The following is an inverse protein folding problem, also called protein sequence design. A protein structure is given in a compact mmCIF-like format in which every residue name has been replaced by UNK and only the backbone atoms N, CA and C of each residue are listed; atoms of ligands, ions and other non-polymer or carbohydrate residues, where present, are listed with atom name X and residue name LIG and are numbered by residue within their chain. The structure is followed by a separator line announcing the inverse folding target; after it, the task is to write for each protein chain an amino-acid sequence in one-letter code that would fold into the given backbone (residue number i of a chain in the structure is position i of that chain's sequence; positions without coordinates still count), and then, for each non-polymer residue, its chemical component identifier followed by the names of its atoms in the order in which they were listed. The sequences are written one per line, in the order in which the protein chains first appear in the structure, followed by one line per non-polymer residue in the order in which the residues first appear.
data_IF_262041359972
#
_entry.id   IF_262041359972
#
_cell.length_a   1.000
_cell.length_b   1.000
_cell.length_c   1.000
_cell.angle_alpha   90.00
_cell.angle_beta   90.00
_cell.angle_gamma   90.00
#
_symmetry.space_group_name_H-M   'P 1'
#
loop_
_entity.id
_entity.type
_entity.pdbx_description
1 polymer ?
#
# COMPACT_ATOMS: atom_id res chain seq x y z
N UNK A 1 9.26 0.69 -3.79
CA UNK A 1 8.37 1.33 -3.89
C UNK A 1 7.92 1.77 -4.98
N UNK A 2 7.61 0.77 -6.02
CA UNK A 2 6.60 0.86 -6.98
C UNK A 2 5.57 0.48 -6.79
N UNK A 3 5.24 -0.57 -5.88
CA UNK A 3 3.85 -0.99 -5.35
C UNK A 3 3.36 0.19 -4.66
N UNK A 4 3.87 0.62 -4.17
CA UNK A 4 3.19 1.94 -3.35
C UNK A 4 2.71 3.08 -4.04
N UNK A 5 3.17 3.61 -5.20
CA UNK A 5 3.21 4.72 -5.96
C UNK A 5 1.95 3.92 -6.67
N UNK A 6 1.28 2.72 -7.31
CA UNK A 6 0.64 2.57 -8.33
C UNK A 6 -0.59 1.86 -6.50
N UNK A 7 -0.91 1.90 -5.38
CA UNK A 7 -1.81 1.72 -4.61
C UNK A 7 -2.06 3.07 -4.57
N UNK A 8 -1.24 4.24 -4.00
CA UNK A 8 -1.32 5.50 -4.40
C UNK A 8 -2.22 5.82 -5.43
N UNK A 9 -1.36 5.63 -6.94
CA UNK A 9 -2.34 6.41 -7.57
C UNK A 9 -4.27 5.35 -8.18
N UNK A 10 -4.25 3.89 -7.90
CA UNK A 10 -5.23 4.19 -7.56
C UNK A 10 -6.49 4.12 -6.28
N UNK A 11 -5.27 4.39 -5.16
CA UNK A 11 -6.00 4.90 -4.61
C UNK A 11 -6.52 6.64 -5.03
N UNK A 12 -6.38 7.24 -5.34
CA UNK A 12 -5.95 8.57 -6.01
C UNK A 12 -7.37 8.52 -7.03
N UNK A 13 -7.55 7.63 -8.01
CA UNK A 13 -8.46 7.72 -9.37
C UNK A 13 -9.54 6.80 -8.04
N UNK A 14 -9.89 6.22 -7.59
CA UNK A 14 -11.08 5.43 -6.94
C UNK A 14 -11.52 6.83 -5.95
N UNK A 15 -11.05 7.54 -5.06
CA UNK A 15 -11.07 8.92 -4.12
C UNK A 15 -11.86 9.85 -5.23
N UNK A 16 -11.55 9.90 -6.40
CA UNK A 16 -11.78 11.35 -7.32
C UNK A 16 -13.11 11.01 -8.01
N UNK A 17 -13.87 9.46 -7.20
CA UNK A 17 -14.73 9.66 -8.57
C UNK A 17 -16.55 10.44 -8.19
N UNK A 18 -15.82 11.79 -7.71
CA UNK A 18 -16.94 12.77 -7.54
C UNK A 18 -16.96 14.14 -8.82
N UNK A 19 -17.32 13.75 -9.68
CA UNK A 19 -17.61 14.43 -11.06
C UNK A 19 -16.93 14.25 -12.21
N UNK A 20 -16.79 15.25 -13.60
CA UNK A 20 -16.19 15.27 -14.43
C UNK A 20 -14.59 15.47 -13.76
N UNK A 21 -13.46 15.29 -14.66
CA UNK A 21 -12.17 15.59 -14.32
C UNK A 21 -11.74 16.45 -15.25
N UNK A 22 -11.61 17.32 -14.47
CA UNK A 22 -10.84 18.73 -14.95
C UNK A 22 -9.67 18.59 -16.60
N UNK A 23 -9.64 19.28 -17.12
CA UNK A 23 -8.00 19.07 -17.76
C UNK A 23 -7.08 18.78 -17.42
N UNK A 24 -6.34 19.53 -16.39
CA UNK A 24 -5.36 19.85 -15.19
C UNK A 24 -5.49 18.83 -14.48
N UNK A 25 -6.61 18.34 -13.91
CA UNK A 25 -6.37 16.67 -13.32
C UNK A 25 -6.27 15.76 -14.02
N UNK A 26 -6.77 15.41 -15.37
CA UNK A 26 -6.25 15.06 -16.77
C UNK A 26 -4.93 15.11 -16.73
N UNK A 27 -4.33 15.71 -16.94
CA UNK A 27 -2.95 16.21 -17.36
C UNK A 27 -2.07 15.66 -15.88
N UNK A 28 -2.32 15.84 -14.97
CA UNK A 28 -1.38 15.47 -13.67
C UNK A 28 -1.42 14.21 -12.98
N UNK A 29 -2.53 13.32 -14.28
CA UNK A 29 -2.60 12.04 -13.89
C UNK A 29 -1.74 11.03 -15.32
N UNK A 30 -2.02 11.80 -16.08
CA UNK A 30 -1.16 11.13 -16.69
C UNK A 30 0.31 11.49 -16.80
N UNK A 31 0.86 12.59 -16.09
CA UNK A 31 2.30 12.75 -15.96
C UNK A 31 2.65 11.72 -14.82
N UNK A 32 1.88 11.28 -13.17
CA UNK A 32 2.06 10.76 -12.60
C UNK A 32 2.55 9.16 -13.35
N UNK A 33 1.21 8.72 -14.58
CA UNK A 33 1.54 7.54 -15.10
C UNK A 33 2.86 7.32 -16.00
N UNK A 34 2.90 8.43 -16.41
CA UNK A 34 4.24 8.59 -17.48
C UNK A 34 5.31 8.57 -16.66
N UNK A 35 5.49 9.14 -15.41
CA UNK A 35 6.69 8.67 -14.19
C UNK A 35 6.71 7.46 -13.82
N UNK A 36 5.44 6.45 -13.59
CA UNK A 36 5.75 5.37 -12.82
C UNK A 36 6.00 4.11 -14.24
N UNK A 37 5.66 4.70 -15.39
CA UNK A 37 6.37 3.93 -16.58
C UNK A 37 7.43 3.75 -16.37
N UNK A 38 8.28 5.32 -16.34
CA UNK A 38 9.65 4.99 -15.88
C UNK A 38 10.35 4.08 -15.32
N UNK A 39 9.27 4.89 -14.18
CA UNK A 39 10.28 3.59 -13.32
C UNK A 39 10.17 2.14 -13.33
N UNK A 40 8.99 1.46 -14.21
CA UNK A 40 9.24 -0.09 -13.94
C UNK A 40 9.91 0.22 -14.95
N UNK A 41 10.12 0.76 -16.32
CA UNK A 41 11.25 0.31 -17.08
C UNK A 41 12.50 0.09 -16.81
N UNK A 42 12.75 1.17 -15.67
CA UNK A 42 14.11 0.93 -15.27
C UNK A 42 14.32 0.27 -14.23
N UNK A 43 13.28 -0.39 -13.32
CA UNK A 43 13.20 -1.42 -13.09
C UNK A 43 13.78 -2.85 -13.74
N UNK A 44 12.91 -2.85 -14.77
CA UNK A 44 12.58 -3.91 -15.96
C UNK A 44 14.54 -4.43 -16.38
N UNK A 45 15.20 -3.14 -16.54
CA UNK A 45 16.29 -3.48 -17.20
C UNK A 45 17.46 -4.15 -15.58
N UNK A 46 17.06 -3.75 -14.54
CA UNK A 46 17.93 -4.24 -13.63
C UNK A 46 16.86 -5.92 -13.11
N UNK A 47 15.69 -6.35 -13.42
CA UNK A 47 15.41 -7.17 -13.24
C UNK A 47 15.58 -8.27 -13.76
N UNK A 48 16.05 -8.40 -15.46
CA UNK A 48 16.47 -8.85 -16.48
C UNK A 48 17.83 -9.25 -16.16
N UNK A 49 18.33 -8.43 -15.25
CA UNK A 49 20.08 -9.23 -15.09
C UNK A 49 19.32 -10.90 -14.02
N UNK A 50 19.18 -10.45 -13.09
CA UNK A 50 18.97 -10.61 -11.53
C UNK A 50 17.85 -12.42 -11.83
N UNK A 51 17.09 -11.76 -12.29
CA UNK A 51 15.31 -12.39 -12.59
C UNK A 51 15.29 -12.34 -14.33
N UNK A 52 16.26 -13.44 -14.97
CA UNK A 52 15.84 -13.83 -16.63
C UNK A 52 14.69 -14.44 -16.60
N UNK A 53 14.37 -15.34 -15.88
CA UNK A 53 12.78 -16.07 -16.23
C UNK A 53 11.58 -14.85 -16.13
N UNK A 54 11.84 -13.49 -15.70
CA UNK A 54 11.10 -13.11 -15.40
C UNK A 54 10.57 -12.18 -17.13
N UNK A 55 11.37 -12.32 -17.76
CA UNK A 55 11.29 -11.80 -19.42
C UNK A 55 10.47 -12.42 -19.89
N UNK A 56 9.97 -14.00 -20.37
CA UNK A 56 9.23 -15.05 -21.04
C UNK A 56 7.95 -14.82 -20.34
N UNK A 57 7.72 -14.47 -19.03
CA UNK A 57 6.23 -14.20 -18.33
C UNK A 57 6.03 -12.82 -18.44
N UNK A 58 6.47 -11.79 -18.86
CA UNK A 58 6.76 -10.53 -19.33
C UNK A 58 5.74 -10.57 -20.92
N UNK A 59 7.03 -11.15 -21.69
CA UNK A 59 6.42 -11.84 -23.17
C UNK A 59 5.20 -12.55 -23.13
N UNK A 60 4.87 -13.27 -22.31
CA UNK A 60 3.28 -13.95 -22.40
C UNK A 60 2.63 -13.04 -22.04
N UNK A 61 2.57 -12.16 -20.87
CA UNK A 61 1.72 -10.77 -20.39
C UNK A 61 1.15 -9.58 -21.49
N UNK A 62 2.60 -9.83 -22.65
CA UNK A 62 2.32 -8.29 -23.26
C UNK A 62 2.01 -8.99 -25.15
N UNK A 63 0.81 -10.08 -24.96
CA UNK A 63 0.05 -10.70 -25.74
C UNK A 63 -0.98 -9.42 -26.30
N UNK A 64 -1.14 -9.77 -27.42
CA UNK A 64 -1.86 -8.36 -27.97
C UNK A 64 -3.57 -8.72 -28.05
N UNK A 65 -4.28 -8.06 -28.06
CA UNK A 65 -5.90 -7.83 -27.46
C UNK A 65 -6.28 -8.72 -28.65
N UNK A 66 -7.78 -8.96 -28.31
CA UNK A 66 -8.49 -10.11 -29.04
C UNK A 66 -8.91 -9.40 -30.20
N UNK A 67 -8.47 -8.32 -30.45
CA UNK A 67 -8.65 -7.29 -32.01
C UNK A 67 -6.99 -7.19 -32.36
N UNK A 68 -5.94 -8.12 -32.15
CA UNK A 68 -4.88 -7.98 -32.72
C UNK A 68 -3.97 -6.29 -32.44
N UNK A 69 -4.42 -5.36 -31.52
CA UNK A 69 -3.50 -4.62 -30.96
C UNK A 69 -2.98 -4.38 -30.25
N UNK A 70 -1.83 -3.95 -29.73
CA UNK A 70 -0.79 -3.81 -28.95
C UNK A 70 -1.32 -3.51 -27.47
N UNK A 71 -1.78 -4.27 -26.59
CA UNK A 71 -2.56 -3.98 -25.42
C UNK A 71 -1.70 -2.28 -24.93
N UNK A 72 -2.66 -1.54 -24.63
CA UNK A 72 -2.00 -0.30 -23.93
C UNK A 72 -2.35 -0.79 -22.38
N UNK A 73 -1.47 -1.38 -21.83
CA UNK A 73 -1.25 -1.38 -19.91
C UNK A 73 -1.30 -0.31 -19.47
N UNK A 74 -2.30 0.12 -18.63
CA UNK A 74 -2.42 0.73 -17.65
C UNK A 74 -0.80 0.91 -16.74
N UNK A 75 -0.42 1.96 -16.96
CA UNK A 75 0.63 2.08 -15.47
C UNK A 75 0.49 1.29 -14.54
N UNK A 76 -0.40 1.32 -13.57
CA UNK A 76 -1.01 0.96 -12.55
C UNK A 76 -1.08 -0.61 -12.42
N UNK A 77 -0.95 -1.30 -13.91
CA UNK A 77 -1.83 -2.87 -13.99
C UNK A 77 -0.88 -3.44 -14.11
N UNK A 78 0.70 -2.70 -14.66
CA UNK A 78 1.64 -3.79 -15.66
C UNK A 78 2.05 -4.77 -14.42
N UNK A 79 2.15 -6.12 -14.45
CA UNK A 79 2.94 -6.67 -13.68
C UNK A 79 4.48 -6.25 -13.54
N UNK A 80 4.44 -6.52 -12.13
CA UNK A 80 5.88 -6.37 -11.60
C UNK A 80 7.11 -7.63 -11.76
N UNK A 81 6.11 -8.79 -11.64
CA UNK A 81 6.90 -9.93 -11.83
C UNK A 81 8.11 -10.24 -10.53
N UNK A 82 7.55 -9.84 -9.32
CA UNK A 82 8.44 -10.43 -7.91
C UNK A 82 8.69 -11.71 -8.11
N UNK A 83 9.90 -12.08 -7.22
CA UNK A 83 9.83 -13.39 -6.73
C UNK A 83 9.00 -14.18 -6.29
N UNK A 84 8.19 -13.23 -5.28
CA UNK A 84 7.07 -13.86 -4.64
C UNK A 84 5.90 -14.00 -5.66
N UNK A 85 5.80 -13.28 -6.81
CA UNK A 85 4.89 -13.48 -8.01
C UNK A 85 5.08 -14.38 -8.81
N UNK A 86 6.44 -15.15 -8.70
CA UNK A 86 6.55 -16.39 -9.96
C UNK A 86 5.28 -17.42 -9.39
N UNK A 87 5.41 -18.22 -10.26
CA UNK A 87 4.87 -19.33 -9.81
C UNK A 87 5.76 -20.52 -9.11
N UNK A 88 5.50 -22.17 -8.24
CA UNK A 88 6.18 -22.40 -7.91
C UNK A 88 7.60 -22.74 -8.22
N UNK A 89 7.01 -23.68 -9.32
CA UNK A 89 8.09 -24.38 -10.08
C UNK A 89 9.42 -23.26 -10.76
N UNK A 90 9.09 -21.81 -10.92
CA UNK A 90 9.86 -20.74 -11.22
C UNK A 90 10.88 -20.12 -10.36
N UNK A 91 10.44 -20.12 -9.16
CA UNK A 91 10.18 -20.43 -8.00
C UNK A 91 11.69 -21.20 -7.10
N UNK A 92 11.54 -22.75 -7.31
CA UNK A 92 12.18 -23.31 -7.09
C UNK A 92 13.33 -23.89 -8.00
N UNK A 93 13.82 -22.84 -8.68
CA UNK A 93 14.84 -22.70 -9.65
C UNK A 93 16.11 -22.37 -8.48
N UNK A 94 17.42 -23.13 -8.69
CA UNK A 94 19.01 -22.72 -7.61
C UNK A 94 18.91 -21.49 -8.25
N UNK A 95 18.74 -20.88 -9.28
CA UNK A 95 19.67 -19.32 -9.25
C UNK A 95 18.66 -18.21 -8.83
N UNK A 96 17.43 -19.21 -8.54
CA UNK A 96 16.73 -17.60 -7.59
C UNK A 96 16.46 -17.65 -6.02
N UNK A 97 17.04 -18.73 -5.84
CA UNK A 97 17.48 -18.91 -4.52
C UNK A 97 17.71 -17.57 -3.26
N UNK A 98 18.86 -16.74 -4.23
CA UNK A 98 19.65 -15.69 -3.41
C UNK A 98 18.53 -14.07 -3.58
N UNK A 99 18.06 -14.55 -4.35
CA UNK A 99 16.75 -13.42 -4.61
C UNK A 99 15.55 -13.57 -3.93
N UNK A 100 15.34 -14.64 -3.81
CA UNK A 100 13.88 -14.87 -3.11
C UNK A 100 14.82 -14.50 -1.45
N UNK A 101 15.40 -14.61 -0.82
CA UNK A 101 15.92 -14.46 -0.16
C UNK A 101 15.69 -12.91 0.33
N UNK A 102 16.94 -12.00 -0.79
CA UNK A 102 16.86 -10.72 -0.57
C UNK A 102 15.06 -10.33 -0.67
N UNK A 103 14.36 -11.09 -1.45
CA UNK A 103 13.26 -10.26 -1.43
C UNK A 103 12.53 -10.33 -0.13
N UNK A 104 12.63 -11.61 0.54
CA UNK A 104 12.14 -12.31 1.72
C UNK A 104 12.68 -10.79 3.21
N UNK A 105 13.97 -10.98 3.27
CA UNK A 105 14.23 -9.62 4.18
C UNK A 105 13.77 -8.38 3.80
N UNK A 106 13.67 -7.89 2.46
CA UNK A 106 12.75 -6.61 2.44
C UNK A 106 11.49 -6.66 2.60
N UNK A 107 11.00 -7.64 2.32
CA UNK A 107 9.19 -7.72 3.17
C UNK A 107 9.37 -7.87 4.37
N UNK A 108 9.67 -8.36 4.80
CA UNK A 108 10.06 -8.62 6.41
C UNK A 108 10.54 -6.87 7.11
N UNK A 109 11.10 -6.36 6.63
CA UNK A 109 11.42 -4.90 6.67
C UNK A 109 10.14 -3.78 6.22
N UNK A 110 9.48 -4.12 5.40
CA UNK A 110 8.30 -3.76 4.63
C UNK A 110 7.18 -3.58 6.01
N UNK A 111 7.00 -4.70 6.33
CA UNK A 111 6.22 -4.98 7.10
C UNK A 111 6.09 -4.52 8.29
N UNK A 112 7.28 -4.54 9.67
CA UNK A 112 7.77 -4.42 10.09
C UNK A 112 7.77 -2.18 10.32
N UNK A 113 8.39 -1.51 9.04
CA UNK A 113 7.98 -0.40 9.03
C UNK A 113 6.72 -0.41 8.85
N UNK A 114 5.64 -1.17 7.91
CA UNK A 114 4.33 -0.53 7.68
C UNK A 114 3.84 -0.74 9.48
N UNK A 115 3.91 -1.42 10.29
CA UNK A 115 3.30 -1.51 11.14
C UNK A 115 3.28 -0.25 12.34
N UNK A 116 4.82 -0.32 12.28
CA UNK A 116 5.43 0.92 13.00
C UNK A 116 5.12 2.19 12.51
N UNK A 117 4.19 2.59 11.35
CA UNK A 117 3.35 3.33 10.81
C UNK A 117 1.90 3.38 11.34
N UNK A 118 1.81 1.99 11.07
CA UNK A 118 0.00 1.56 11.62
C UNK A 118 -0.11 2.58 13.44
N UNK A 119 1.40 2.24 14.01
CA UNK A 119 0.97 2.49 15.36
C UNK A 119 1.31 4.03 15.63
N UNK A 120 1.96 4.35 14.90
CA UNK A 120 2.08 6.23 14.95
C UNK A 120 0.75 6.82 14.40
N UNK A 121 0.50 6.20 13.72
CA UNK A 121 -0.95 7.18 12.72
C UNK A 121 -2.30 6.68 13.91
N UNK A 122 -2.20 5.63 14.37
CA UNK A 122 -3.10 5.60 15.68
C UNK A 122 -3.00 6.53 16.49
N UNK A 123 -2.14 6.69 17.61
CA UNK A 123 -1.61 7.14 18.33
C UNK A 123 -1.48 8.87 17.94
N UNK A 124 -1.50 9.46 16.50
CA UNK A 124 -2.02 10.32 16.51
C UNK A 124 -3.51 10.86 16.05
N UNK A 125 -3.91 9.59 15.83
CA UNK A 125 -5.40 9.82 16.11
C UNK A 125 -6.21 10.14 17.57
N UNK A 126 -5.56 9.15 18.33
CA UNK A 126 -6.30 9.44 19.87
C UNK A 126 -5.81 10.68 20.10
N UNK A 127 -4.27 11.33 19.90
CA UNK A 127 -4.00 12.82 20.38
C UNK A 127 -5.36 13.62 20.10
N UNK A 128 -5.59 13.21 18.31
CA UNK A 128 -6.28 14.27 17.60
C UNK A 128 -7.76 14.41 18.46
N UNK A 129 -8.51 12.91 18.67
CA UNK A 129 -9.65 13.40 19.56
C UNK A 129 -9.54 14.05 20.56
N UNK A 130 -8.58 13.60 21.72
CA UNK A 130 -8.29 14.09 23.09
C UNK A 130 -8.29 15.74 22.85
N UNK A 131 -7.67 16.11 21.91
CA UNK A 131 -7.61 17.53 21.85
C UNK A 131 -9.02 18.21 20.98
N UNK A 132 -9.14 17.29 20.13
CA UNK A 132 -11.02 18.04 20.08
C UNK A 132 -11.86 18.09 21.08
N UNK A 133 -12.34 16.70 22.29
CA UNK A 133 -13.00 16.71 23.27
C UNK A 133 -12.86 17.98 24.03
N UNK A 134 -11.29 18.78 24.15
CA UNK A 134 -10.85 19.87 25.03
C UNK A 134 -11.14 21.14 24.52
N UNK A 135 -10.73 20.97 23.23
CA UNK A 135 -10.59 22.25 23.06
C UNK A 135 -11.44 22.72 21.46
N UNK A 136 -12.29 21.83 21.37
CA UNK A 136 -13.13 22.48 19.96
C UNK A 136 -14.76 21.80 20.18
N UNK A 137 -15.04 21.38 21.17
CA UNK A 137 -16.54 21.11 21.82
C UNK A 137 -16.73 22.77 22.30
N UNK A 138 -17.76 23.34 21.15
CA UNK A 138 -18.46 24.52 21.25
C UNK A 138 -18.04 25.62 20.67
N UNK A 139 -16.88 25.23 19.47
CA UNK A 139 -16.22 25.96 18.65
C UNK A 139 -16.50 26.06 17.18
N UNK A 140 -16.90 27.45 16.25
CA UNK A 140 -17.79 27.11 15.03
C UNK A 140 -17.36 26.15 14.05
N UNK A 141 -17.81 26.42 13.05
CA UNK A 141 -17.40 25.59 11.76
C UNK A 141 -16.53 25.03 11.34
N UNK A 142 -14.99 26.61 11.58
CA UNK A 142 -13.73 26.37 10.75
C UNK A 142 -12.80 25.62 11.65
N UNK A 143 -12.67 25.18 12.59
CA UNK A 143 -12.31 24.17 13.60
C UNK A 143 -12.72 22.66 12.72
N UNK A 144 -13.52 22.92 13.08
CA UNK A 144 -13.92 21.35 12.78
C UNK A 144 -13.47 20.83 11.20
N UNK A 145 -13.71 21.93 10.34
CA UNK A 145 -13.72 21.77 9.11
C UNK A 145 -11.94 21.40 9.18
N UNK A 146 -11.15 21.76 9.59
CA UNK A 146 -9.72 21.39 9.71
C UNK A 146 -9.36 20.05 10.30
N UNK A 147 -10.03 19.88 11.51
CA UNK A 147 -9.50 18.46 12.08
C UNK A 147 -10.45 17.66 11.27
N UNK A 148 -11.41 17.60 10.37
CA UNK A 148 -11.75 16.49 9.29
C UNK A 148 -10.77 16.44 8.08
N UNK A 149 -10.20 17.35 7.90
CA UNK A 149 -9.19 17.41 6.30
C UNK A 149 -8.42 16.60 7.07
N UNK A 150 -7.40 16.94 8.56
CA UNK A 150 -6.32 16.52 9.28
C UNK A 150 -6.80 14.47 9.43
N UNK A 151 -8.10 14.51 9.85
CA UNK A 151 -8.62 12.83 10.17
C UNK A 151 -8.67 12.66 8.50
N UNK A 152 -8.81 12.95 7.64
CA UNK A 152 -8.99 12.49 6.16
C UNK A 152 -7.30 11.89 5.39
N UNK A 153 -6.69 13.22 6.37
CA UNK A 153 -4.66 13.03 5.86
C UNK A 153 -4.09 11.49 6.44
N UNK A 154 -4.91 11.43 7.94
CA UNK A 154 -4.62 10.42 8.47
C UNK A 154 -4.87 8.91 8.12
N UNK A 155 -6.37 9.07 8.13
CA UNK A 155 -6.74 7.67 7.29
C UNK A 155 -5.88 7.71 5.96
N UNK A 156 -5.43 8.29 5.24
CA UNK A 156 -5.35 7.82 3.84
C UNK A 156 -3.45 7.30 4.38
N UNK A 157 -3.02 8.07 5.13
CA UNK A 157 -1.31 7.15 5.27
C UNK A 157 -1.72 5.92 6.52
N UNK A 158 -3.03 5.75 7.02
CA UNK A 158 -3.25 4.30 7.38
C UNK A 158 -3.30 3.26 6.50
N UNK A 159 -4.52 3.55 5.62
CA UNK A 159 -5.07 2.67 4.39
C UNK A 159 -3.80 2.50 3.48
N UNK A 160 -2.46 2.99 3.60
CA UNK A 160 -1.46 2.94 2.52
C UNK A 160 -0.61 2.00 3.05
N UNK A 161 -0.47 2.39 5.02
CA UNK A 161 0.46 1.20 5.70
C UNK A 161 -0.01 0.35 5.94
N UNK A 162 -1.54 -0.02 5.92
CA UNK A 162 -2.15 -0.88 6.20
C UNK A 162 -2.10 -2.42 4.65
N UNK A 163 -2.03 -1.55 3.95
CA UNK A 163 -1.84 -1.95 2.35
C UNK A 163 -0.23 -2.74 2.02
N UNK A 164 0.27 -1.54 2.62
CA UNK A 164 1.76 -2.07 2.48
C UNK A 164 1.93 -3.45 3.27
N UNK A 165 1.65 -3.79 4.64
CA UNK A 165 1.78 -4.49 5.12
C UNK A 165 0.92 -5.72 4.68
N UNK A 166 -0.26 -5.64 4.30
CA UNK A 166 -0.95 -6.96 3.95
C UNK A 166 -0.21 -7.28 2.85
N UNK A 167 0.31 -6.71 1.32
CA UNK A 167 1.09 -7.20 0.37
C UNK A 167 2.37 -7.56 0.58
N UNK A 168 3.03 -6.97 1.88
CA UNK A 168 4.20 -7.67 2.46
C UNK A 168 4.49 -8.95 2.58
N UNK A 169 3.27 -9.20 3.86
CA UNK A 169 2.83 -10.59 4.13
C UNK A 169 2.33 -11.62 3.46
N UNK A 170 1.34 -11.13 2.27
CA UNK A 170 1.52 -11.95 1.40
C UNK A 170 2.34 -13.02 0.60
N UNK A 171 3.58 -11.67 0.12
CA UNK A 171 4.76 -12.11 -0.12
C UNK A 171 5.56 -13.25 0.71
N UNK A 172 5.93 -12.80 1.91
CA UNK A 172 6.03 -14.06 2.72
C UNK A 172 6.10 -15.09 2.71
N UNK A 173 4.01 -15.27 3.22
CA UNK A 173 3.73 -16.48 3.01
C UNK A 173 4.47 -17.27 2.04
N UNK A 174 4.06 -16.89 0.79
CA UNK A 174 4.90 -17.18 -0.76
C UNK A 174 6.51 -18.17 -0.32
N UNK A 175 7.25 -16.82 -0.08
CA UNK A 175 8.34 -17.05 -0.19
C UNK A 175 8.80 -18.02 1.08
N UNK A 176 8.72 -18.11 2.36
CA UNK A 176 9.13 -18.51 3.98
C UNK A 176 7.57 -19.08 4.06
N UNK A 177 6.92 -19.65 3.90
CA UNK A 177 5.47 -19.63 4.91
C UNK A 177 5.39 -19.92 6.38
N UNK A 178 6.61 -20.51 6.71
CA UNK A 178 6.74 -21.50 7.73
C UNK A 178 7.49 -20.46 8.70
N UNK A 179 8.25 -19.44 7.97
CA UNK A 179 9.37 -18.63 8.83
C UNK A 179 8.91 -18.33 10.32
N UNK A 180 9.92 -17.97 10.96
CA UNK A 180 9.87 -17.19 12.48
C UNK A 180 9.04 -15.79 12.29
N UNK A 181 8.87 -15.11 10.93
CA UNK A 181 8.15 -13.58 10.84
C UNK A 181 6.81 -13.94 11.07
N UNK A 182 6.42 -15.04 11.19
CA UNK A 182 4.35 -15.53 11.57
C UNK A 182 4.22 -15.29 12.53
N UNK A 183 4.93 -15.38 13.57
CA UNK A 183 4.58 -15.11 15.10
C UNK A 183 4.09 -13.00 15.45
N UNK A 184 5.34 -12.93 14.81
CA UNK A 184 5.42 -11.56 15.16
C UNK A 184 4.42 -10.57 14.18
N UNK A 185 4.49 -11.17 12.78
CA UNK A 185 3.91 -10.62 11.68
C UNK A 185 2.70 -10.80 11.40
N UNK A 186 1.32 -11.06 12.58
CA UNK A 186 0.23 -11.45 12.54
C UNK A 186 -0.70 -10.89 11.54
N UNK A 187 -1.86 -11.66 10.89
CA UNK A 187 -3.02 -11.17 10.23
C UNK A 187 -3.77 -9.76 10.62
N UNK A 188 -3.84 -8.53 9.78
CA UNK A 188 -4.21 -7.44 9.86
C UNK A 188 -5.69 -7.65 9.70
N UNK A 189 -6.50 -7.90 10.66
CA UNK A 189 -7.67 -7.41 10.36
C UNK A 189 -8.31 -6.20 10.60
N UNK A 190 -9.31 -5.62 10.28
CA UNK A 190 -9.94 -4.44 10.03
C UNK A 190 -10.52 -4.04 11.80
N UNK A 191 -10.59 -5.39 12.55
CA UNK A 191 -10.69 -5.07 14.33
C UNK A 191 -9.87 -4.69 14.94
N UNK A 192 -8.39 -5.03 14.68
CA UNK A 192 -7.16 -5.00 15.29
C UNK A 192 -6.65 -3.40 14.91
N UNK A 193 -7.33 -2.70 14.62
CA UNK A 193 -6.88 -1.08 13.98
C UNK A 193 -8.03 -0.34 14.62
N UNK A 194 -7.70 -0.85 15.80
CA UNK A 194 -8.26 0.57 17.26
C UNK A 194 -7.16 0.85 17.96
N UNK A 195 -8.04 2.04 18.44
CA UNK A 195 -6.96 3.11 19.12
C UNK A 195 -7.07 2.07 20.22
N UNK A 196 -6.18 2.33 21.14
CA UNK A 196 -6.25 1.77 22.55
C UNK A 196 -7.88 2.25 23.34
N UNK A 197 -8.36 1.47 24.30
CA UNK A 197 -9.66 1.44 24.57
C UNK A 197 -10.16 2.69 25.25
N UNK A 198 -11.31 3.47 25.04
CA UNK A 198 -11.42 3.97 26.62
C UNK A 198 -10.95 4.21 27.83
N UNK A 199 -10.85 5.09 27.98
CA UNK A 199 -10.15 4.92 29.58
C UNK A 199 -11.37 4.66 30.81
N UNK A 200 -11.75 3.96 31.75
CA UNK A 200 -12.36 3.22 31.95
C UNK A 200 -13.56 4.81 33.26
N UNK A 201 -12.24 5.94 33.43
CA UNK A 201 -13.03 7.12 34.02
C UNK A 201 -13.99 8.22 33.05
N UNK A 202 -13.76 7.47 31.79
CA UNK A 202 -14.74 8.64 30.52
C UNK A 202 -16.03 7.99 30.79
N UNK A 203 -15.99 7.13 31.64
CA UNK A 203 -17.88 6.69 31.69
C UNK A 203 -18.10 7.27 32.89
N UNK A 204 -17.78 8.20 33.90
CA UNK A 204 -18.32 8.70 34.81
C UNK A 204 -18.74 10.06 35.07
N UNK A 205 -18.65 10.65 34.12
CA UNK A 205 -19.00 12.46 33.88
C UNK A 205 -20.10 12.60 33.35
N UNK A 206 -20.85 11.81 32.68
CA UNK A 206 -22.68 11.94 32.18
C UNK A 206 -23.31 11.65 32.88
N UNK A 207 -23.42 11.99 34.30
CA UNK A 207 -24.95 11.78 35.50
C UNK A 207 -24.73 12.88 36.76
N UNK A 208 -25.16 14.43 36.85
CA UNK A 208 -25.38 15.22 37.74
C UNK A 208 -25.74 16.36 36.90
#
# INVERSE_FOLDING_TARGET
MIHNVRFQLRYEISSEKKGPKTSKQLADLQEKRTALLRQIQNWRQVQLVYTPHAASLLAASSAVDENGAPRVEIAENIPLYLPSSFPSNVRCLSGLDHVCDVERRLRVAQADDALSEIRRQRRIVQGLWQFKKINVSGTGNRPNTRILTLYNRLNHKLERAMHKYRTARSALLVLDPDGPWKDRLRELKKEDIRGPGKDPDDTRTTNS
#
